data_IF_210667422119
#
_entry.id   IF_210667422119
#
_cell.length_a   1.000
_cell.length_b   1.000
_cell.length_c   1.000
_cell.angle_alpha   90.00
_cell.angle_beta   90.00
_cell.angle_gamma   90.00
#
_symmetry.space_group_name_H-M   'P 1'
#
loop_
_entity.id
_entity.type
_entity.pdbx_description
1 polymer ?
#
# COMPACT_ATOMS: atom_id res chain seq x y z
N UNK A 1 -35.09 46.66 40.59
CA UNK A 1 -33.96 46.16 40.68
C UNK A 1 -34.11 44.70 39.73
N UNK A 2 -33.18 45.09 39.08
CA UNK A 2 -32.98 43.01 38.04
C UNK A 2 -31.20 42.85 37.94
N UNK A 3 -30.78 41.92 38.78
CA UNK A 3 -29.34 41.82 38.53
C UNK A 3 -28.74 41.61 37.27
N UNK A 4 -28.64 42.07 36.79
CA UNK A 4 -28.00 41.66 34.95
C UNK A 4 -26.70 40.68 35.28
N UNK A 5 -26.07 40.81 36.56
CA UNK A 5 -24.68 40.14 36.98
C UNK A 5 -24.47 38.45 37.15
N UNK A 6 -25.90 37.97 38.12
CA UNK A 6 -26.20 36.98 38.08
C UNK A 6 -26.62 36.09 36.91
N UNK A 7 -27.14 36.80 35.87
CA UNK A 7 -27.63 36.43 34.62
C UNK A 7 -26.71 35.99 33.76
N UNK A 8 -25.08 37.02 33.81
CA UNK A 8 -23.96 36.75 32.97
C UNK A 8 -23.52 35.59 33.71
N UNK A 9 -23.41 35.29 34.51
CA UNK A 9 -22.18 34.34 35.19
C UNK A 9 -23.10 32.85 35.33
N UNK A 10 -24.46 32.90 35.19
CA UNK A 10 -25.35 31.23 35.07
C UNK A 10 -24.70 30.95 33.81
N UNK A 11 -24.71 32.20 32.75
CA UNK A 11 -24.46 31.63 31.26
C UNK A 11 -23.35 31.21 31.11
N UNK A 12 -22.06 31.80 31.59
CA UNK A 12 -20.76 31.40 31.67
C UNK A 12 -20.38 30.22 31.94
N UNK A 13 -20.91 29.40 33.07
CA UNK A 13 -20.88 28.88 33.83
C UNK A 13 -21.35 27.26 32.97
N UNK A 14 -22.92 27.75 32.74
CA UNK A 14 -23.36 26.75 31.27
C UNK A 14 -22.38 26.31 30.53
N UNK A 15 -22.06 27.47 29.48
CA UNK A 15 -21.02 27.59 28.20
C UNK A 15 -20.05 26.36 28.99
N UNK A 16 -19.14 26.92 30.40
CA UNK A 16 -18.14 26.06 30.26
C UNK A 16 -18.03 24.53 30.72
N UNK A 17 -20.05 24.43 31.19
CA UNK A 17 -19.69 23.16 31.85
C UNK A 17 -20.27 22.09 30.66
N UNK A 18 -20.95 22.80 29.42
CA UNK A 18 -21.17 22.32 28.37
C UNK A 18 -19.31 21.57 27.72
N UNK A 19 -18.82 22.66 27.29
CA UNK A 19 -17.58 22.64 26.55
C UNK A 19 -17.01 21.40 28.02
N UNK A 20 -16.76 21.73 29.22
CA UNK A 20 -16.16 20.48 29.73
C UNK A 20 -16.53 19.28 29.72
N UNK A 21 -18.11 18.78 29.27
CA UNK A 21 -18.78 17.63 29.04
C UNK A 21 -18.38 17.24 27.76
N UNK A 22 -18.43 18.10 26.82
CA UNK A 22 -18.40 17.61 25.29
C UNK A 22 -16.40 17.62 25.12
N UNK A 23 -15.63 17.87 25.90
CA UNK A 23 -14.42 17.72 25.95
C UNK A 23 -14.04 15.81 26.69
N UNK A 24 -15.05 16.03 27.87
CA UNK A 24 -14.59 14.73 28.07
C UNK A 24 -15.23 13.71 27.51
N UNK A 25 -16.49 13.92 26.83
CA UNK A 25 -17.21 12.56 26.19
C UNK A 25 -16.38 12.56 24.57
N UNK A 26 -15.28 13.49 24.30
CA UNK A 26 -14.67 12.91 22.88
C UNK A 26 -13.29 12.64 23.53
N UNK A 27 -12.76 13.05 24.97
CA UNK A 27 -11.80 12.17 25.54
C UNK A 27 -11.77 10.39 25.55
N UNK A 28 -13.25 10.43 25.92
CA UNK A 28 -13.63 8.91 26.00
C UNK A 28 -13.75 8.11 24.97
N UNK A 29 -14.80 8.93 23.92
CA UNK A 29 -14.67 8.85 22.32
C UNK A 29 -13.07 7.97 21.51
N UNK A 30 -11.90 8.64 22.00
CA UNK A 30 -11.05 8.63 21.31
C UNK A 30 -10.05 7.96 21.84
N UNK A 31 -9.94 7.76 23.54
CA UNK A 31 -9.46 6.67 24.22
C UNK A 31 -10.15 4.99 23.56
N UNK A 32 -11.77 4.91 23.45
CA UNK A 32 -12.62 3.59 23.11
C UNK A 32 -11.96 3.83 21.43
N UNK A 33 -12.00 4.10 20.67
CA UNK A 33 -10.97 4.27 19.45
C UNK A 33 -9.89 3.95 19.27
N UNK A 34 -9.08 4.47 20.45
CA UNK A 34 -7.92 3.89 20.12
C UNK A 34 -7.41 2.42 21.06
N UNK A 35 -7.94 1.92 21.81
CA UNK A 35 -8.45 0.57 22.59
C UNK A 35 -9.12 -0.43 21.55
N UNK A 36 -10.11 -0.07 20.86
CA UNK A 36 -10.63 -0.70 19.55
C UNK A 36 -9.64 -0.66 18.35
N UNK A 37 -8.49 0.28 17.72
CA UNK A 37 -7.84 -0.14 16.88
C UNK A 37 -6.59 -1.33 17.72
N UNK A 38 -6.00 -0.72 18.72
CA UNK A 38 -4.98 -1.99 19.39
C UNK A 38 -5.62 -3.04 19.58
N UNK A 39 -6.53 -3.29 19.95
CA UNK A 39 -7.19 -4.63 19.72
C UNK A 39 -7.24 -5.75 18.17
N UNK A 40 -7.93 -4.47 17.59
CA UNK A 40 -7.51 -5.06 15.48
C UNK A 40 -6.12 -5.12 15.21
N UNK A 41 -5.11 -4.63 15.98
CA UNK A 41 -3.79 -5.01 15.45
C UNK A 41 -3.58 -5.99 15.76
N UNK A 42 -3.76 -6.33 17.47
CA UNK A 42 -3.17 -7.57 18.31
C UNK A 42 -3.64 -8.96 17.25
N UNK A 43 -5.10 -8.97 16.86
CA UNK A 43 -5.28 -9.85 16.23
C UNK A 43 -4.93 -10.81 14.35
N UNK A 44 -3.94 -9.47 13.97
CA UNK A 44 -3.44 -9.57 12.58
C UNK A 44 -2.30 -10.71 13.13
N UNK A 45 -2.56 -12.06 12.68
CA UNK A 45 -2.08 -13.18 12.66
C UNK A 45 -1.15 -12.83 11.09
N UNK A 46 -0.03 -12.69 11.67
CA UNK A 46 1.24 -13.35 10.62
C UNK A 46 0.94 -12.93 9.12
N UNK A 47 0.50 -12.07 8.34
CA UNK A 47 0.37 -11.58 7.10
C UNK A 47 0.46 -10.48 6.72
N UNK A 48 2.40 -9.96 6.86
CA UNK A 48 2.90 -8.83 6.45
C UNK A 48 2.83 -9.32 4.85
N UNK A 49 3.13 -8.24 3.72
CA UNK A 49 3.05 -8.80 2.54
C UNK A 49 4.21 -9.57 2.43
N UNK A 50 4.22 -11.09 2.18
CA UNK A 50 4.81 -11.83 1.82
C UNK A 50 5.68 -11.14 0.66
N UNK A 51 6.46 -10.82 1.08
CA UNK A 51 7.89 -10.58 0.04
C UNK A 51 7.90 -12.00 -0.77
N UNK A 52 7.15 -12.17 -1.71
CA UNK A 52 7.50 -13.09 -2.56
C UNK A 52 8.99 -12.42 -3.41
N UNK A 53 10.23 -13.38 -2.89
CA UNK A 53 10.94 -13.16 -2.94
C UNK A 53 11.30 -13.85 -4.64
N UNK A 54 11.02 -12.59 -5.62
CA UNK A 54 10.88 -12.37 -7.30
C UNK A 54 12.41 -13.15 -7.48
N UNK A 55 12.46 -14.36 -7.54
CA UNK A 55 13.72 -15.43 -7.58
C UNK A 55 14.23 -14.33 -8.62
N UNK A 56 15.48 -14.12 -8.61
CA UNK A 56 16.09 -12.73 -9.61
C UNK A 56 16.09 -13.36 -11.14
N UNK A 57 15.49 -12.47 -11.69
CA UNK A 57 15.45 -12.96 -12.90
C UNK A 57 16.57 -12.64 -13.59
N UNK A 58 17.15 -13.47 -14.75
CA UNK A 58 18.12 -12.94 -15.47
C UNK A 58 17.69 -13.27 -17.19
N UNK A 59 18.20 -11.94 -17.49
CA UNK A 59 17.67 -11.37 -19.24
C UNK A 59 18.77 -11.71 -19.93
N UNK A 60 18.75 -13.12 -20.60
CA UNK A 60 20.06 -12.71 -22.38
C UNK A 60 19.29 -12.20 -23.75
N UNK A 61 20.04 -11.74 -24.38
CA UNK A 61 19.35 -11.46 -25.63
C UNK A 61 19.33 -12.94 -26.86
N UNK A 62 17.54 -12.94 -26.94
CA UNK A 62 17.62 -13.51 -28.24
C UNK A 62 18.60 -13.79 -29.25
N UNK A 63 19.16 -15.22 -29.83
CA UNK A 63 19.75 -15.97 -30.58
C UNK A 63 18.78 -15.47 -31.98
N UNK A 64 17.44 -15.99 -31.85
CA UNK A 64 16.96 -16.43 -33.11
C UNK A 64 16.29 -15.62 -33.33
N UNK A 65 15.67 -14.33 -32.83
CA UNK A 65 14.24 -13.29 -32.68
C UNK A 65 15.31 -11.98 -33.54
N UNK A 66 14.74 -11.80 -34.36
CA UNK A 66 15.08 -11.15 -35.72
C UNK A 66 14.15 -9.96 -35.45
N UNK A 67 14.71 -8.42 -36.10
CA UNK A 67 14.27 -7.41 -36.04
C UNK A 67 13.91 -6.53 -35.28
N UNK A 68 12.87 -5.67 -35.07
CA UNK A 68 12.25 -4.86 -33.91
C UNK A 68 10.97 -5.73 -33.50
N UNK A 69 10.77 -6.28 -31.61
CA UNK A 69 10.31 -6.57 -30.98
C UNK A 69 8.89 -5.72 -30.45
N UNK A 70 7.95 -6.13 -31.58
CA UNK A 70 6.74 -5.28 -31.32
C UNK A 70 5.63 -6.19 -30.43
N UNK A 71 5.67 -7.52 -30.23
CA UNK A 71 5.03 -8.07 -29.37
C UNK A 71 5.55 -9.08 -28.50
N UNK A 72 5.30 -9.17 -26.96
CA UNK A 72 5.91 -9.67 -26.09
C UNK A 72 6.19 -11.22 -26.35
N UNK A 73 4.89 -11.63 -26.76
CA UNK A 73 4.72 -12.89 -27.09
C UNK A 73 5.27 -13.84 -28.13
N UNK A 74 5.12 -13.09 -29.24
CA UNK A 74 6.51 -13.95 -30.40
C UNK A 74 7.90 -13.84 -29.29
N UNK A 75 8.67 -12.66 -29.04
CA UNK A 75 10.00 -12.72 -28.16
C UNK A 75 9.28 -13.96 -27.04
N UNK A 76 8.77 -13.98 -26.46
CA UNK A 76 8.57 -15.58 -25.62
C UNK A 76 8.78 -16.63 -26.35
N UNK A 77 7.36 -16.99 -27.17
CA UNK A 77 7.94 -18.11 -27.82
C UNK A 77 9.24 -18.35 -28.57
N UNK A 78 10.08 -17.22 -29.54
CA UNK A 78 11.36 -17.76 -29.55
C UNK A 78 11.79 -18.01 -28.33
N UNK A 79 11.96 -17.60 -27.36
CA UNK A 79 12.88 -17.58 -26.77
C UNK A 79 12.65 -18.99 -25.78
N UNK A 80 11.32 -19.80 -25.58
CA UNK A 80 10.86 -21.25 -25.09
C UNK A 80 11.98 -21.83 -26.50
N UNK A 81 11.67 -21.81 -27.11
CA UNK A 81 12.98 -22.45 -28.26
C UNK A 81 14.21 -22.59 -28.14
N UNK A 82 14.70 -21.79 -27.51
CA UNK A 82 16.36 -21.31 -27.37
C UNK A 82 16.22 -22.06 -25.99
N UNK A 83 15.71 -22.45 -25.25
CA UNK A 83 15.46 -23.49 -23.93
C UNK A 83 15.50 -22.11 -22.54
N UNK A 84 14.95 -20.93 -22.88
CA UNK A 84 14.14 -20.31 -21.93
C UNK A 84 12.93 -20.21 -21.69
N UNK A 85 12.36 -20.36 -20.29
CA UNK A 85 11.09 -20.50 -20.03
C UNK A 85 9.96 -19.33 -20.61
N UNK A 86 10.45 -17.91 -20.60
CA UNK A 86 9.91 -16.52 -21.32
C UNK A 86 11.04 -16.15 -21.91
N UNK A 87 10.45 -14.73 -22.38
CA UNK A 87 11.27 -13.34 -22.76
C UNK A 87 10.23 -12.01 -23.05
N UNK A 88 10.92 -10.91 -22.89
CA UNK A 88 10.02 -9.55 -23.18
C UNK A 88 10.93 -8.78 -24.23
N UNK A 89 10.18 -8.06 -24.61
CA UNK A 89 11.02 -6.69 -25.47
C UNK A 89 11.52 -5.54 -24.74
N UNK A 90 12.83 -5.77 -24.81
CA UNK A 90 13.22 -4.23 -24.13
C UNK A 90 13.89 -2.98 -24.48
N UNK A 91 14.34 -2.19 -24.20
CA UNK A 91 15.10 -0.84 -24.79
C UNK A 91 14.68 -0.10 -26.03
N UNK A 92 15.29 1.01 -26.55
CA UNK A 92 14.35 1.58 -27.33
C UNK A 92 14.85 1.31 -28.72
N UNK A 93 15.35 0.14 -28.88
CA UNK A 93 16.06 -0.23 -30.00
C UNK A 93 14.41 -1.57 -30.51
N UNK A 94 13.72 -1.84 -29.14
CA UNK A 94 12.62 -2.92 -29.12
C UNK A 94 13.79 -4.51 -29.40
N UNK A 95 14.75 -4.89 -28.71
CA UNK A 95 15.03 -6.01 -28.75
C UNK A 95 14.54 -6.87 -28.00
N UNK A 96 14.35 -7.95 -28.09
CA UNK A 96 13.90 -9.65 -27.99
C UNK A 96 14.83 -9.92 -25.77
N UNK A 97 14.84 -10.24 -25.23
CA UNK A 97 15.59 -10.58 -24.60
C UNK A 97 14.92 -12.03 -23.61
N UNK A 98 15.27 -12.86 -23.61
CA UNK A 98 14.81 -14.00 -22.82
C UNK A 98 15.11 -14.28 -21.71
N UNK A 99 14.22 -14.59 -20.72
CA UNK A 99 14.11 -14.28 -19.22
C UNK A 99 14.32 -16.04 -18.90
N UNK A 100 15.11 -16.29 -17.82
CA UNK A 100 14.93 -17.16 -17.10
C UNK A 100 14.97 -17.06 -15.27
N UNK A 101 15.53 -17.91 -14.52
CA UNK A 101 15.67 -17.68 -13.04
C UNK A 101 17.41 -17.61 -12.87
N UNK A 102 17.87 -16.76 -12.00
CA UNK A 102 19.50 -16.92 -12.42
C UNK A 102 19.80 -18.49 -11.34
N UNK A 103 21.01 -18.86 -11.77
CA UNK A 103 21.42 -19.78 -10.94
C UNK A 103 22.58 -18.98 -10.21
N UNK A 104 22.52 -19.29 -9.16
CA UNK A 104 23.39 -18.81 -8.37
C UNK A 104 25.08 -19.26 -8.44
#
# INVERSE_FOLDING_TARGET
GRHPTLTHSYKLHTVQSRINRSMEASRKLLSAALFLVLLLAATGEMGGPVAVAEARRCESPSHMFRGPCVRGHNCANVCRTEGFPGGNCRGLRRRCFCTTHCRY
#
